data_IF_820860030515
#
_entry.id   IF_820860030515
#
_cell.length_a   1.000
_cell.length_b   1.000
_cell.length_c   1.000
_cell.angle_alpha   90.00
_cell.angle_beta   90.00
_cell.angle_gamma   90.00
#
_symmetry.space_group_name_H-M   'P 1'
#
loop_
_entity.id
_entity.type
_entity.pdbx_description
1 polymer ?
#
# COMPACT_ATOMS: atom_id res chain seq x y z
N UNK A 1 14.36 3.84 -42.86
CA UNK A 1 13.87 3.27 -42.72
C UNK A 1 13.83 2.93 -41.02
N UNK A 2 15.30 3.35 -40.68
CA UNK A 2 15.72 3.48 -38.85
C UNK A 2 14.85 4.35 -38.52
N UNK A 3 14.83 5.61 -39.08
CA UNK A 3 14.43 6.93 -38.37
C UNK A 3 12.85 6.83 -37.86
N UNK A 4 12.07 5.94 -38.37
CA UNK A 4 11.05 5.96 -38.80
C UNK A 4 10.43 5.25 -37.63
N UNK A 5 11.03 4.23 -37.20
CA UNK A 5 10.87 3.15 -36.28
C UNK A 5 11.57 3.52 -34.46
N UNK A 6 12.52 4.62 -34.81
CA UNK A 6 12.86 5.38 -33.67
C UNK A 6 12.05 6.47 -32.86
N UNK A 7 11.17 7.20 -34.16
CA UNK A 7 9.81 7.87 -33.68
C UNK A 7 8.41 7.12 -32.64
N UNK A 8 8.54 6.01 -33.50
CA UNK A 8 7.27 4.68 -33.01
C UNK A 8 7.58 4.55 -31.82
N UNK A 9 8.77 4.29 -31.18
CA UNK A 9 9.19 4.03 -30.00
C UNK A 9 9.09 5.19 -28.79
N UNK A 10 8.65 6.26 -29.63
CA UNK A 10 8.79 7.63 -28.21
C UNK A 10 7.12 7.61 -28.32
N UNK A 11 6.28 7.72 -29.81
CA UNK A 11 4.44 7.85 -28.94
C UNK A 11 3.99 6.29 -28.19
N UNK A 12 4.79 5.87 -27.24
CA UNK A 12 4.17 4.76 -26.20
C UNK A 12 3.85 5.77 -25.54
N UNK A 13 2.85 6.66 -25.35
CA UNK A 13 2.26 7.58 -24.63
C UNK A 13 1.56 6.88 -23.52
N UNK A 14 2.53 6.76 -22.32
CA UNK A 14 2.22 5.72 -20.80
C UNK A 14 0.39 6.65 -20.72
N UNK A 15 -0.90 6.02 -20.98
CA UNK A 15 -1.46 6.56 -20.69
C UNK A 15 -1.81 6.50 -19.91
N UNK A 16 -1.35 6.87 -18.44
CA UNK A 16 -1.40 7.64 -17.38
C UNK A 16 -3.23 7.30 -16.71
N UNK A 17 -3.39 6.27 -16.87
CA UNK A 17 -4.78 6.04 -16.15
C UNK A 17 -4.53 6.72 -14.60
N UNK A 18 -5.10 7.78 -14.36
CA UNK A 18 -5.30 8.90 -13.01
C UNK A 18 -5.44 8.38 -11.72
N UNK A 19 -6.17 7.30 -11.44
CA UNK A 19 -6.34 6.48 -10.03
C UNK A 19 -4.93 6.19 -9.67
N UNK A 20 -4.56 7.68 -8.87
CA UNK A 20 -2.79 7.02 -7.74
C UNK A 20 -3.33 7.09 -6.43
N UNK A 21 -2.37 5.82 -5.91
CA UNK A 21 -2.21 5.96 -4.94
C UNK A 21 -1.30 6.77 -4.01
N UNK A 22 -1.56 7.55 -3.31
CA UNK A 22 -0.60 8.65 -2.14
C UNK A 22 0.54 7.72 -2.22
N UNK A 23 1.83 8.91 -1.89
CA UNK A 23 3.23 8.41 -1.41
C UNK A 23 3.18 7.74 -0.43
N UNK A 24 2.00 8.22 0.86
CA UNK A 24 1.74 7.56 1.89
C UNK A 24 1.63 6.05 2.04
N UNK A 25 0.67 5.78 1.31
CA UNK A 25 -0.10 4.49 0.95
C UNK A 25 1.20 3.53 -0.09
N UNK A 26 1.75 3.84 -0.63
CA UNK A 26 2.84 3.15 -1.63
C UNK A 26 3.88 3.03 -0.53
N UNK A 27 4.67 3.90 0.16
CA UNK A 27 5.70 3.73 1.39
C UNK A 27 4.72 3.24 2.43
N UNK A 28 3.72 3.00 3.01
CA UNK A 28 3.19 2.31 3.97
C UNK A 28 3.54 1.07 3.90
N UNK A 29 2.82 0.60 2.61
CA UNK A 29 2.91 -0.76 1.98
C UNK A 29 4.50 -1.55 2.25
N UNK A 30 5.20 -0.82 1.90
CA UNK A 30 6.44 -0.91 1.84
C UNK A 30 6.78 -1.18 3.00
N UNK A 31 7.03 -0.34 4.14
CA UNK A 31 7.14 -0.21 5.47
C UNK A 31 6.65 -1.93 6.25
N UNK A 32 5.26 -1.74 5.82
CA UNK A 32 4.51 -3.23 6.73
C UNK A 32 5.18 -4.30 5.49
N UNK A 33 5.14 -4.59 4.31
CA UNK A 33 6.39 -5.20 3.76
C UNK A 33 7.36 -6.07 4.61
N UNK A 34 8.72 -4.61 4.77
CA UNK A 34 9.80 -5.17 5.57
C UNK A 34 9.60 -5.60 6.73
N UNK A 35 8.96 -5.25 7.68
CA UNK A 35 8.48 -5.55 8.99
C UNK A 35 7.72 -7.16 8.77
N UNK A 36 6.95 -7.59 7.64
CA UNK A 36 6.59 -8.71 7.41
C UNK A 36 8.07 -9.99 7.08
N UNK A 37 8.81 -9.10 6.32
CA UNK A 37 10.05 -9.95 6.09
C UNK A 37 11.11 -10.23 7.12
N UNK A 38 10.63 -9.18 8.27
CA UNK A 38 12.05 -9.33 9.26
C UNK A 38 11.06 -10.35 10.05
N UNK A 39 9.84 -10.57 10.38
CA UNK A 39 8.70 -11.35 11.37
C UNK A 39 9.08 -12.51 10.35
N UNK A 40 9.33 -12.90 9.29
CA UNK A 40 9.66 -14.08 8.86
C UNK A 40 10.87 -14.93 9.34
N UNK A 41 11.92 -13.73 9.28
CA UNK A 41 13.25 -14.26 9.86
C UNK A 41 13.26 -14.61 10.78
N UNK A 42 12.01 -14.16 12.10
CA UNK A 42 11.96 -14.18 13.46
C UNK A 42 12.79 -13.31 13.83
N UNK A 43 12.76 -12.02 13.77
CA UNK A 43 13.59 -10.98 13.94
C UNK A 43 12.61 -10.31 15.15
N UNK A 44 12.60 -9.96 16.44
CA UNK A 44 11.86 -9.89 17.86
C UNK A 44 11.66 -7.87 17.68
N UNK A 45 12.27 -7.25 16.67
CA UNK A 45 12.11 -5.92 16.23
C UNK A 45 12.44 -5.44 15.83
N UNK A 46 12.08 -4.33 14.89
CA UNK A 46 12.79 -3.45 13.75
C UNK A 46 12.92 -2.26 14.38
N UNK A 47 14.17 -1.13 14.20
CA UNK A 47 14.07 0.09 13.96
C UNK A 47 14.19 0.87 12.94
N UNK A 48 13.21 2.07 12.99
CA UNK A 48 13.04 2.61 11.44
C UNK A 48 14.01 3.49 10.79
N UNK A 49 15.62 3.52 11.12
CA UNK A 49 17.27 3.60 10.78
C UNK A 49 17.09 2.82 10.00
N UNK A 50 16.84 0.84 9.71
CA UNK A 50 17.10 -0.07 9.26
C UNK A 50 16.43 0.21 7.98
N UNK A 51 14.81 0.08 8.40
CA UNK A 51 14.02 0.04 7.70
C UNK A 51 13.94 1.08 6.31
N UNK A 52 14.66 2.85 6.58
CA UNK A 52 15.01 3.96 6.57
C UNK A 52 16.18 3.66 5.34
N UNK A 53 17.24 2.56 5.55
CA UNK A 53 18.39 2.40 4.93
C UNK A 53 18.13 1.21 4.32
N UNK A 54 17.11 -0.14 4.13
CA UNK A 54 16.85 -1.06 3.16
C UNK A 54 15.32 -0.45 2.25
N UNK A 55 15.06 0.39 2.68
CA UNK A 55 13.85 0.78 1.73
C UNK A 55 13.95 2.26 1.08
N UNK A 56 15.14 2.60 1.26
CA UNK A 56 15.58 3.82 0.80
C UNK A 56 14.65 5.41 0.85
N UNK A 57 13.77 4.99 2.23
CA UNK A 57 12.98 6.12 2.82
C UNK A 57 13.12 6.92 3.70
N UNK A 58 13.18 8.01 3.96
CA UNK A 58 13.25 9.42 4.95
C UNK A 58 12.79 8.55 6.09
N UNK A 59 13.95 8.49 7.38
CA UNK A 59 13.34 8.28 8.63
C UNK A 59 11.94 8.91 8.85
N UNK A 60 11.96 11.07 8.92
CA UNK A 60 10.82 11.01 8.99
C UNK A 60 9.84 11.16 8.31
N UNK A 61 9.69 10.67 7.05
CA UNK A 61 8.48 10.17 6.75
C UNK A 61 7.96 8.44 6.68
N UNK A 62 8.95 8.10 7.72
CA UNK A 62 8.43 6.71 8.41
C UNK A 62 7.58 7.02 9.69
N UNK A 63 8.81 7.80 10.51
CA UNK A 63 7.70 8.12 11.48
C UNK A 63 5.91 8.93 11.39
N UNK A 64 6.09 9.26 10.11
CA UNK A 64 4.49 9.86 10.24
C UNK A 64 3.84 8.50 9.70
N UNK A 65 4.27 8.02 9.06
CA UNK A 65 3.19 6.42 8.50
C UNK A 65 3.24 5.59 9.47
N UNK A 66 4.44 5.33 10.90
CA UNK A 66 4.07 4.16 11.68
C UNK A 66 2.90 4.29 12.48
N UNK A 67 2.98 5.99 12.90
CA UNK A 67 1.82 6.57 13.50
C UNK A 67 0.29 6.14 13.37
N UNK A 68 -0.28 5.82 12.49
CA UNK A 68 -1.27 5.53 11.90
C UNK A 68 -1.44 4.33 12.16
N UNK A 69 -0.91 3.50 11.50
CA UNK A 69 -0.32 1.54 11.63
C UNK A 69 -0.36 1.48 13.10
N UNK A 70 0.25 1.88 14.01
CA UNK A 70 0.04 2.00 15.42
C UNK A 70 -1.30 2.15 16.23
N UNK A 71 -1.78 3.18 15.86
CA UNK A 71 -3.11 3.62 15.69
C UNK A 71 -4.21 2.58 15.70
N UNK A 72 -4.40 1.88 14.59
CA UNK A 72 -5.02 0.74 13.88
C UNK A 72 -4.55 -0.35 14.03
N UNK A 73 -3.60 -0.77 15.66
CA UNK A 73 -3.16 -1.74 15.68
C UNK A 73 -2.86 -2.90 14.53
N UNK A 74 -2.54 -2.39 13.44
CA UNK A 74 -1.64 -3.11 12.82
C UNK A 74 0.21 -3.33 12.98
N UNK A 75 0.59 -2.44 13.64
CA UNK A 75 2.28 -2.41 14.19
C UNK A 75 2.33 -2.16 15.51
N UNK A 76 2.72 -2.45 16.31
CA UNK A 76 3.16 -2.83 17.89
C UNK A 76 4.98 -2.01 18.25
N UNK A 77 4.89 -0.91 19.47
CA UNK A 77 6.42 -0.11 19.21
C UNK A 77 7.01 -1.33 20.40
N UNK A 78 8.57 -1.57 20.68
CA UNK A 78 8.84 -2.62 21.47
C UNK A 78 9.94 -1.35 22.12
N UNK A 79 10.00 -1.58 23.26
CA UNK A 79 10.84 -0.72 24.15
C UNK A 79 12.24 -1.18 25.01
N UNK A 80 13.18 -0.56 25.19
CA UNK A 80 14.66 -1.01 25.82
C UNK A 80 16.03 -1.28 24.17
N UNK A 81 16.63 -1.77 24.72
CA UNK A 81 17.94 -1.88 23.85
C UNK A 81 17.86 -2.78 22.37
N UNK A 82 17.19 -3.33 22.63
CA UNK A 82 16.39 -4.08 21.52
C UNK A 82 15.36 -3.89 21.01
N UNK A 83 14.58 -2.28 21.41
CA UNK A 83 13.51 -1.69 20.86
C UNK A 83 13.39 -1.99 19.55
N UNK A 84 12.03 -1.52 18.97
CA UNK A 84 11.69 -0.91 17.43
C UNK A 84 10.29 -0.91 17.59
N UNK A 85 10.20 -1.78 16.30
CA UNK A 85 8.49 -1.90 15.57
C UNK A 85 8.44 -3.65 15.02
N UNK A 86 7.42 -3.82 15.43
CA UNK A 86 6.81 -5.41 14.87
C UNK A 86 5.59 -5.42 14.46
N UNK A 87 4.83 -6.29 13.75
CA UNK A 87 3.76 -6.63 13.60
C UNK A 87 3.11 -6.96 14.51
N UNK A 88 1.60 -6.41 14.65
CA UNK A 88 0.56 -6.78 15.59
C UNK A 88 -0.19 -8.17 15.57
N UNK A 89 0.28 -8.50 14.74
CA UNK A 89 -0.55 -9.73 13.56
C UNK A 89 0.37 -10.41 12.84
N UNK A 90 -0.32 -11.39 12.52
CA UNK A 90 0.61 -12.68 11.69
C UNK A 90 0.71 -11.62 10.24
N UNK A 91 1.31 -12.10 8.69
CA UNK A 91 1.24 -11.20 7.95
C UNK A 91 -0.21 -12.19 7.44
N UNK A 92 -0.30 -13.27 7.20
CA UNK A 92 -1.77 -13.48 6.69
C UNK A 92 -3.18 -13.01 7.45
N UNK A 93 -3.04 -12.55 8.14
CA UNK A 93 -4.16 -11.80 8.96
C UNK A 93 -4.46 -10.31 8.78
N UNK A 94 -3.50 -9.73 8.29
CA UNK A 94 -3.51 -8.31 8.06
C UNK A 94 -3.46 -8.37 6.51
N UNK A 95 -4.73 -7.10 6.18
CA UNK A 95 -5.27 -7.40 5.13
C UNK A 95 -4.72 -6.00 4.46
N UNK A 96 -4.37 -6.05 2.92
CA UNK A 96 -4.15 -4.66 1.70
C UNK A 96 -4.81 -3.44 2.59
N UNK A 97 -6.22 -3.66 2.26
CA UNK A 97 -7.35 -2.72 2.80
C UNK A 97 -7.13 -1.97 4.19
N UNK A 98 -7.30 -2.73 5.37
CA UNK A 98 -6.29 -2.30 6.78
C UNK A 98 -5.34 -1.23 6.91
N UNK A 99 -3.91 -1.60 5.95
CA UNK A 99 -3.36 -1.08 5.38
C UNK A 99 -3.26 0.24 5.06
N UNK A 100 -4.50 0.35 4.08
CA UNK A 100 -4.67 1.47 2.94
C UNK A 100 -5.59 2.25 4.16
N UNK A 101 -6.73 1.65 4.36
CA UNK A 101 -7.07 2.59 5.14
C UNK A 101 -6.91 3.37 6.52
N UNK A 102 -5.86 2.72 6.68
CA UNK A 102 -5.00 3.02 8.11
C UNK A 102 -4.26 4.70 7.82
N UNK A 103 -4.01 4.70 6.25
CA UNK A 103 -2.71 5.35 5.65
C UNK A 103 -3.58 6.46 4.86
N UNK A 104 -4.53 6.42 4.06
CA UNK A 104 -5.49 6.78 2.92
C UNK A 104 -7.02 7.38 3.72
N UNK A 105 -7.62 6.56 4.25
CA UNK A 105 -8.43 6.67 4.88
C UNK A 105 -9.44 5.70 3.97
N UNK A 106 -10.97 6.11 3.34
CA UNK A 106 -11.45 5.07 2.90
C UNK A 106 -11.01 5.30 1.34
N UNK A 107 -11.45 3.93 1.07
CA UNK A 107 -10.45 3.51 -0.28
C UNK A 107 -11.63 3.81 -1.59
N UNK A 108 -12.09 4.74 -1.37
CA UNK A 108 -13.37 5.07 -2.41
C UNK A 108 -12.53 6.23 -3.85
N UNK A 109 -13.00 5.93 -5.02
CA UNK A 109 -12.26 6.49 -6.21
C UNK A 109 -13.20 8.18 -5.87
N UNK A 110 -14.21 8.32 -5.57
CA UNK A 110 -15.14 10.33 -5.67
C UNK A 110 -15.55 9.91 -4.12
N UNK A 111 -15.93 11.09 -3.74
CA UNK A 111 -16.41 11.69 -2.47
C UNK A 111 -17.88 11.14 -2.41
N UNK A 112 -18.57 11.29 -3.44
CA UNK A 112 -19.93 10.89 -3.54
C UNK A 112 -20.62 9.48 -3.21
N UNK A 113 -19.34 8.42 -3.37
CA UNK A 113 -19.52 7.10 -3.08
C UNK A 113 -18.87 6.47 -1.77
N UNK A 114 -18.42 7.12 -0.87
CA UNK A 114 -17.82 7.38 0.53
C UNK A 114 -18.89 8.20 1.56
N UNK A 115 -19.60 9.36 0.94
CA UNK A 115 -20.51 9.88 2.05
C UNK A 115 -21.68 10.29 1.12
N UNK A 116 -22.65 9.46 1.23
CA UNK A 116 -24.12 9.54 0.55
C UNK A 116 -25.12 11.01 1.12
N UNK A 117 -24.71 11.99 1.55
CA UNK A 117 -24.48 13.21 2.19
C UNK A 117 -24.04 14.18 1.13
N UNK A 118 -22.90 13.92 0.50
CA UNK A 118 -22.32 14.69 -0.24
C UNK A 118 -22.82 15.22 -1.94
N UNK A 119 -23.52 14.02 -2.34
CA UNK A 119 -24.51 14.68 -3.41
C UNK A 119 -25.65 14.32 -3.45
N UNK A 120 -26.77 15.26 -3.51
CA UNK A 120 -28.47 15.10 -3.90
C UNK A 120 -28.81 14.51 -4.77
N UNK A 121 -28.10 14.21 -6.44
CA UNK A 121 -28.23 13.66 -7.49
C UNK A 121 -27.71 12.15 -7.34
N UNK A 122 -27.52 11.55 -6.66
CA UNK A 122 -26.69 10.06 -6.40
C UNK A 122 -28.07 9.12 -7.05
N UNK A 123 -29.34 9.26 -6.57
CA UNK A 123 -30.37 8.20 -6.71
C UNK A 123 -30.61 8.51 -8.32
N UNK A 124 -30.35 9.39 -9.00
CA UNK A 124 -30.35 9.53 -11.09
C UNK A 124 -28.97 9.39 -11.45
N UNK A 125 -28.02 9.00 -10.83
CA UNK A 125 -26.59 9.47 -11.24
C UNK A 125 -25.88 8.32 -11.79
N UNK A 126 -26.24 8.09 -12.99
CA UNK A 126 -25.41 7.07 -14.18
C UNK A 126 -23.90 6.85 -13.79
N UNK A 127 -23.08 7.67 -13.47
CA UNK A 127 -22.01 7.63 -13.15
C UNK A 127 -21.83 7.83 -11.94
N UNK A 128 -22.34 7.92 -10.78
CA UNK A 128 -22.38 6.66 -9.16
C UNK A 128 -22.37 5.80 -9.71
N UNK A 129 -23.46 4.86 -10.34
CA UNK A 129 -23.36 3.51 -10.06
C UNK A 129 -21.98 2.88 -10.90
N UNK A 130 -21.59 3.33 -11.72
CA UNK A 130 -20.27 2.86 -12.20
C UNK A 130 -18.97 2.94 -10.95
N UNK A 131 -18.76 4.51 -10.67
CA UNK A 131 -17.91 4.69 -9.55
C UNK A 131 -18.26 3.89 -8.24
N UNK A 132 -19.62 3.84 -7.93
CA UNK A 132 -19.37 2.82 -6.62
C UNK A 132 -19.10 1.43 -7.07
N UNK A 133 -19.38 0.20 -8.26
CA UNK A 133 -19.01 -0.33 -8.90
C UNK A 133 -17.18 -1.04 -8.30
N UNK A 134 -16.48 0.57 -9.15
CA UNK A 134 -15.11 0.04 -9.01
C UNK A 134 -14.67 0.11 -8.15
N UNK A 135 -15.29 0.94 -7.31
CA UNK A 135 -14.84 1.29 -5.75
C UNK A 135 -15.00 -0.02 -5.06
N UNK A 136 -16.06 -0.66 -5.16
CA UNK A 136 -16.22 -2.07 -4.77
C UNK A 136 -15.40 -2.95 -5.13
N UNK A 137 -15.00 -3.29 -6.53
CA UNK A 137 -13.91 -4.15 -7.26
C UNK A 137 -12.48 -3.52 -6.48
N UNK A 138 -12.36 -2.94 -6.69
CA UNK A 138 -10.56 -2.17 -5.58
C UNK A 138 -10.68 -2.86 -4.41
N UNK A 139 -11.69 -2.89 -3.59
CA UNK A 139 -12.34 -2.30 -2.05
C UNK A 139 -12.06 -4.22 -1.86
N UNK A 140 -12.89 -5.02 -2.35
CA UNK A 140 -13.01 -6.24 -2.61
C UNK A 140 -11.48 -7.28 -3.12
N UNK A 141 -10.75 -6.60 -3.97
CA UNK A 141 -9.42 -6.99 -3.95
C UNK A 141 -8.18 -6.94 -3.44
N UNK A 142 -8.51 -5.41 -1.95
CA UNK A 142 -7.55 -5.30 -1.06
C UNK A 142 -7.84 -5.60 0.38
N UNK A 143 -9.73 -5.99 0.33
CA UNK A 143 -9.71 -6.96 1.27
C UNK A 143 -9.31 -8.32 1.27
N UNK A 144 -9.33 -9.32 -0.14
CA UNK A 144 -9.04 -10.63 -0.31
C UNK A 144 -7.33 -10.91 -0.37
N UNK A 145 -6.55 -9.30 -0.44
CA UNK A 145 -4.97 -9.46 -0.63
C UNK A 145 -4.25 -9.27 0.46
N UNK A 146 -3.43 -10.35 1.44
CA UNK A 146 -2.93 -10.27 2.72
C UNK A 146 -1.37 -9.90 2.52
N UNK A 147 -1.18 -9.08 3.81
CA UNK A 147 0.27 -8.81 3.73
C UNK A 147 1.36 -10.07 3.45
N UNK A 148 0.43 -11.23 3.54
CA UNK A 148 1.49 -12.71 3.26
C UNK A 148 1.94 -12.79 1.85
N UNK A 149 0.73 -12.53 1.03
CA UNK A 149 0.76 -13.12 -0.46
C UNK A 149 1.50 -11.75 -0.91
N UNK A 150 1.72 -10.05 -0.90
CA UNK A 150 2.36 -9.41 -0.95
C UNK A 150 3.89 -10.02 -0.82
N UNK A 151 4.35 -10.69 0.42
CA UNK A 151 5.91 -11.12 0.92
C UNK A 151 5.93 -12.29 0.06
N UNK A 152 4.97 -13.17 -0.39
CA UNK A 152 5.61 -14.65 -1.61
C UNK A 152 5.61 -13.54 -2.40
N UNK A 153 5.00 -12.61 -3.33
CA UNK A 153 5.40 -12.27 -4.48
C UNK A 153 6.85 -11.27 -4.47
N UNK A 154 7.20 -10.70 -3.52
CA UNK A 154 8.18 -10.33 -3.06
C UNK A 154 9.44 -11.41 -2.87
N UNK A 155 9.22 -12.46 -2.11
CA UNK A 155 10.65 -13.24 -2.20
C UNK A 155 10.73 -14.23 -3.97
N UNK A 156 9.82 -14.05 -4.49
CA UNK A 156 9.51 -14.84 -6.11
C UNK A 156 10.46 -13.49 -6.70
N UNK A 157 10.33 -12.31 -6.64
CA UNK A 157 11.19 -11.75 -7.27
C UNK A 157 12.69 -11.29 -7.30
N UNK A 158 12.58 -11.68 -6.01
CA UNK A 158 13.86 -11.07 -5.38
C UNK A 158 15.17 -12.82 -6.02
N UNK A 159 14.21 -13.62 -6.21
CA UNK A 159 14.88 -15.02 -6.07
C UNK A 159 15.02 -14.42 -7.80
N UNK A 160 14.48 -14.17 -8.95
CA UNK A 160 14.58 -13.84 -9.99
C UNK A 160 15.72 -13.09 -10.52
N UNK A 161 16.04 -11.83 -9.81
CA UNK A 161 17.15 -11.03 -10.08
C UNK A 161 18.32 -11.53 -9.60
N UNK A 162 18.76 -12.47 -9.04
CA UNK A 162 19.90 -13.11 -9.01
C UNK A 162 19.92 -14.67 -9.42
N UNK A 163 19.20 -14.26 -10.63
CA UNK A 163 19.73 -15.52 -11.78
C UNK A 163 20.03 -14.36 -12.73
#
# INVERSE_FOLDING_TARGET
MILICLILNKLQNKESFMIRLSTKGRYGTRLMLNLARHYQNGKESVILKSVSDEEEISIRYLEQIIIPLKINRLVKSIRGAGGGYILAKHPSEIKLSEILHSLEGACCLVECVDDNDYCDKTDGCAAYDIWKKASYILKDFFDKTTLQDILVLSNKKNKSLQK
#
